data_IF_692986605666
#
_entry.id   IF_692986605666
#
_cell.length_a   1.000
_cell.length_b   1.000
_cell.length_c   1.000
_cell.angle_alpha   90.00
_cell.angle_beta   90.00
_cell.angle_gamma   90.00
#
_symmetry.space_group_name_H-M   'P 1'
#
loop_
_entity.id
_entity.type
_entity.pdbx_description
1 polymer ?
#
# COMPACT_ATOMS: atom_id res chain seq x y z
N UNK A 1 1.54 2.46 -20.38
CA UNK A 1 2.92 3.42 -19.87
C UNK A 1 1.76 4.95 -19.35
N UNK A 2 1.75 4.44 -17.79
CA UNK A 2 1.38 5.83 -16.55
C UNK A 2 1.42 7.10 -17.31
N UNK A 3 0.80 7.50 -17.82
CA UNK A 3 1.04 8.62 -18.41
C UNK A 3 2.46 9.63 -17.52
N UNK A 4 3.49 9.67 -18.40
CA UNK A 4 4.43 10.75 -18.52
C UNK A 4 3.87 12.02 -19.11
N UNK A 5 3.54 13.42 -18.71
CA UNK A 5 3.28 14.59 -18.69
C UNK A 5 2.36 15.16 -18.63
N UNK A 6 2.20 15.65 -17.43
CA UNK A 6 1.02 16.97 -17.42
C UNK A 6 1.10 18.04 -18.84
N UNK A 7 0.33 18.53 -19.05
CA UNK A 7 -0.12 19.53 -19.23
C UNK A 7 -1.39 20.16 -18.28
N UNK A 8 -1.02 21.60 -18.23
CA UNK A 8 -1.74 21.98 -17.26
C UNK A 8 -3.10 22.55 -16.99
N UNK A 9 -4.35 22.33 -16.82
CA UNK A 9 -5.51 22.89 -16.62
C UNK A 9 -6.65 22.18 -17.59
N UNK A 10 -7.66 22.50 -16.83
CA UNK A 10 -9.10 21.96 -16.93
C UNK A 10 -9.61 20.66 -17.50
N UNK A 11 -9.85 19.87 -16.88
CA UNK A 11 -11.76 20.19 -16.83
C UNK A 11 -12.00 18.98 -15.02
N UNK A 12 -13.12 19.30 -14.44
CA UNK A 12 -13.52 18.20 -13.51
C UNK A 12 -14.58 17.32 -14.35
N UNK A 13 -14.19 16.07 -14.32
CA UNK A 13 -14.41 15.11 -15.32
C UNK A 13 -14.32 13.76 -14.19
N UNK A 14 -15.14 12.78 -13.89
CA UNK A 14 -14.91 11.64 -13.64
C UNK A 14 -13.65 10.75 -13.69
N UNK A 15 -12.86 11.04 -15.03
CA UNK A 15 -11.88 10.65 -15.88
C UNK A 15 -10.89 9.77 -14.64
N UNK A 16 -10.69 10.42 -13.57
CA UNK A 16 -9.56 10.28 -12.83
C UNK A 16 -9.63 9.02 -11.87
N UNK A 17 -10.46 8.32 -11.57
CA UNK A 17 -10.84 6.86 -11.55
C UNK A 17 -10.63 6.07 -12.71
N UNK A 18 -11.12 5.87 -13.82
CA UNK A 18 -10.67 5.19 -14.66
C UNK A 18 -8.82 4.50 -15.64
N UNK A 19 -8.42 6.16 -15.28
CA UNK A 19 -6.96 6.48 -15.95
C UNK A 19 -6.16 5.69 -14.40
N UNK A 20 -6.36 5.65 -13.15
CA UNK A 20 -6.19 4.88 -12.08
C UNK A 20 -5.97 3.52 -12.30
N UNK A 21 -6.90 3.01 -12.35
CA UNK A 21 -7.94 1.86 -13.00
C UNK A 21 -6.48 1.16 -14.12
N UNK A 22 -6.66 1.77 -14.83
CA UNK A 22 -5.40 1.47 -16.23
C UNK A 22 -4.40 1.10 -15.61
N UNK A 23 -3.71 2.22 -14.99
CA UNK A 23 -2.15 2.42 -14.40
C UNK A 23 -2.02 1.44 -13.59
N UNK A 24 -2.80 0.63 -12.78
CA UNK A 24 -3.05 -0.48 -11.43
C UNK A 24 -3.01 -1.54 -12.11
N UNK A 25 -3.85 -2.15 -13.40
CA UNK A 25 -3.66 -2.92 -14.27
C UNK A 25 -2.61 -3.39 -14.85
N UNK A 26 -1.89 -2.50 -15.65
CA UNK A 26 -1.13 -2.62 -16.22
C UNK A 26 0.04 -2.84 -15.41
N UNK A 27 0.03 -2.14 -14.60
CA UNK A 27 1.54 -2.02 -13.32
C UNK A 27 1.60 -3.39 -12.93
N UNK A 28 0.42 -3.52 -12.33
CA UNK A 28 -0.04 -5.05 -11.28
C UNK A 28 -0.25 -6.82 -12.36
N UNK A 29 0.12 -6.29 -13.53
CA UNK A 29 -0.25 -7.74 -14.67
C UNK A 29 -1.67 -8.08 -14.49
N UNK A 30 -2.80 -7.56 -14.06
CA UNK A 30 -4.25 -7.51 -13.87
C UNK A 30 -4.97 -8.45 -13.12
N UNK A 31 -3.70 -8.85 -12.10
CA UNK A 31 -3.32 -9.36 -10.70
C UNK A 31 -3.66 -8.58 -9.03
N UNK A 32 -3.74 -9.31 -8.08
CA UNK A 32 -4.02 -8.88 -6.74
C UNK A 32 -2.35 -9.19 -6.65
N UNK A 33 -1.75 -7.49 -5.45
CA UNK A 33 -0.34 -7.62 -5.67
C UNK A 33 -0.06 -9.02 -4.46
N UNK A 34 -1.27 -8.76 -3.32
CA UNK A 34 -1.15 -9.85 -2.36
C UNK A 34 -1.70 -11.01 -2.64
N UNK A 35 -2.68 -11.50 -3.38
CA UNK A 35 -3.42 -12.98 -3.29
C UNK A 35 -3.06 -13.44 -5.07
N UNK A 36 -2.38 -12.61 -5.91
CA UNK A 36 -2.61 -13.03 -7.18
C UNK A 36 -3.79 -13.34 -7.96
N UNK A 37 -5.00 -12.91 -7.19
CA UNK A 37 -6.26 -13.50 -7.94
C UNK A 37 -6.42 -12.55 -9.35
N UNK A 38 -7.61 -12.33 -9.61
CA UNK A 38 -7.76 -11.66 -11.12
C UNK A 38 -8.11 -10.50 -10.32
N UNK A 39 -8.06 -9.33 -11.67
CA UNK A 39 -8.22 -7.75 -11.70
C UNK A 39 -9.93 -7.62 -11.12
N UNK A 40 -10.73 -8.71 -11.35
CA UNK A 40 -12.30 -8.42 -11.62
C UNK A 40 -12.76 -8.94 -10.15
N UNK A 41 -11.69 -9.10 -8.98
CA UNK A 41 -11.66 -9.71 -7.63
C UNK A 41 -11.26 -8.32 -6.90
N UNK A 42 -10.41 -7.12 -7.45
CA UNK A 42 -9.50 -6.62 -7.16
C UNK A 42 -10.31 -5.03 -7.30
N UNK A 43 -9.75 -3.96 -6.54
CA UNK A 43 -9.63 -2.65 -6.11
C UNK A 43 -8.55 -1.99 -5.98
N UNK A 44 -8.51 -0.64 -6.67
CA UNK A 44 -7.84 0.31 -5.95
C UNK A 44 -7.68 0.65 -4.27
N UNK A 45 -6.46 0.56 -3.45
CA UNK A 45 -6.58 0.85 -2.54
C UNK A 45 -5.62 2.04 -2.34
N UNK A 46 -6.29 3.21 -1.78
CA UNK A 46 -4.92 4.29 -1.75
C UNK A 46 -4.77 4.16 -0.27
N UNK A 47 -3.22 4.06 -0.05
CA UNK A 47 -2.84 4.29 1.40
C UNK A 47 -2.31 5.53 1.94
N UNK A 48 -2.32 6.23 1.65
CA UNK A 48 -2.93 7.74 2.11
C UNK A 48 -3.97 8.38 1.75
N UNK A 49 -5.22 8.41 2.17
CA UNK A 49 -6.28 8.56 1.80
C UNK A 49 -6.65 10.13 0.86
N UNK A 50 -7.51 9.79 0.19
CA UNK A 50 -7.77 10.97 -0.36
C UNK A 50 -8.55 12.35 0.51
N UNK A 51 -9.23 12.11 1.71
CA UNK A 51 -9.52 13.43 2.12
C UNK A 51 -8.16 14.05 2.98
N UNK A 52 -6.94 13.85 3.10
CA UNK A 52 -5.72 14.33 3.35
C UNK A 52 -5.37 15.16 2.48
N UNK A 53 -5.74 15.39 1.09
CA UNK A 53 -5.45 16.09 0.05
C UNK A 53 -4.05 15.91 -0.56
N UNK A 54 -3.47 16.35 -1.88
CA UNK A 54 -2.52 16.55 -2.57
C UNK A 54 -1.51 17.28 -1.67
N UNK A 55 -1.49 18.36 -1.05
CA UNK A 55 -0.45 19.10 -0.21
C UNK A 55 0.08 18.38 1.33
N UNK A 56 -0.88 17.33 1.79
CA UNK A 56 -0.59 16.36 2.70
C UNK A 56 0.23 15.49 2.27
N UNK A 57 0.23 14.64 0.87
CA UNK A 57 0.81 13.90 0.19
C UNK A 57 2.35 14.24 -0.04
N UNK A 58 2.53 15.65 -0.44
CA UNK A 58 3.47 16.16 -1.16
C UNK A 58 4.58 16.70 0.26
N UNK A 59 4.05 17.44 1.39
CA UNK A 59 4.59 17.58 2.11
C UNK A 59 4.99 16.29 3.36
N UNK A 60 4.24 15.19 3.42
CA UNK A 60 4.48 13.92 4.09
C UNK A 60 5.63 12.98 2.86
N UNK A 61 5.67 13.28 1.65
CA UNK A 61 6.55 12.08 0.48
C UNK A 61 8.09 13.35 0.71
N UNK A 62 8.12 14.51 0.69
CA UNK A 62 9.22 15.55 1.02
C UNK A 62 10.06 15.78 2.17
N UNK A 63 8.99 15.71 3.20
CA UNK A 63 9.81 15.65 4.32
C UNK A 63 10.27 14.34 5.04
N UNK A 64 9.73 13.22 4.29
CA UNK A 64 10.33 11.79 4.82
C UNK A 64 11.42 11.20 3.77
N UNK A 65 11.61 11.75 2.65
CA UNK A 65 12.98 11.55 1.72
C UNK A 65 14.02 11.17 2.93
N UNK A 66 14.19 9.62 3.27
CA UNK A 66 15.08 8.75 3.60
C UNK A 66 16.12 9.57 3.15
N UNK A 67 17.36 8.90 3.89
CA UNK A 67 19.24 9.15 2.93
C UNK A 67 19.25 9.14 2.13
N UNK A 68 18.04 7.80 1.13
CA UNK A 68 17.76 7.64 -0.55
C UNK A 68 17.21 8.76 -0.79
N UNK A 69 18.05 9.77 -1.43
CA UNK A 69 17.61 10.96 -2.59
C UNK A 69 16.77 10.74 -3.34
N UNK A 70 16.57 9.40 -3.89
CA UNK A 70 15.83 8.75 -4.93
C UNK A 70 14.62 8.09 -4.51
N UNK A 71 14.02 8.39 -3.35
CA UNK A 71 12.45 8.02 -3.30
C UNK A 71 11.64 9.45 -4.08
N UNK A 72 10.99 9.60 -4.66
CA UNK A 72 9.71 10.58 -5.67
C UNK A 72 9.04 11.29 -4.47
N UNK A 73 9.07 12.22 -5.04
CA UNK A 73 7.85 13.43 -4.11
C UNK A 73 6.46 12.71 -5.28
N UNK A 74 5.69 12.49 -4.18
CA UNK A 74 3.95 12.70 -5.23
C UNK A 74 3.43 13.36 -4.86
N UNK A 75 2.72 14.01 -5.72
CA UNK A 75 2.42 15.44 -5.15
C UNK A 75 0.32 15.33 -5.30
N UNK A 76 0.29 14.19 -5.99
CA UNK A 76 -1.01 13.73 -6.38
C UNK A 76 -1.75 12.46 -5.49
N UNK A 77 -2.66 12.82 -4.61
CA UNK A 77 -3.38 12.35 -3.78
C UNK A 77 -4.08 10.87 -4.52
N UNK A 78 -4.45 10.81 -5.56
CA UNK A 78 -5.01 9.93 -6.55
C UNK A 78 -4.30 9.34 -7.36
N UNK A 79 -3.07 9.65 -7.33
CA UNK A 79 -1.70 9.56 -8.34
C UNK A 79 -1.90 7.63 -8.09
N UNK A 80 -1.35 6.47 -8.62
CA UNK A 80 -1.09 5.07 -8.99
C UNK A 80 -0.01 5.07 -8.10
N UNK A 81 1.32 6.27 -7.59
CA UNK A 81 2.13 5.58 -6.76
C UNK A 81 2.00 6.23 -5.06
N UNK A 82 0.25 6.28 -4.84
CA UNK A 82 -0.31 6.25 -3.65
C UNK A 82 -1.42 4.90 -3.69
N UNK A 83 -1.44 4.17 -4.41
CA UNK A 83 -2.81 3.29 -4.46
C UNK A 83 -1.85 1.93 -4.70
N UNK A 84 -2.39 0.93 -4.52
CA UNK A 84 -2.34 -0.63 -5.12
C UNK A 84 -3.66 -1.31 -4.99
N UNK A 85 -3.18 -2.99 -5.80
CA UNK A 85 -4.56 -3.19 -6.52
C UNK A 85 -4.50 -4.38 -5.74
N UNK A 86 -5.56 -4.08 -4.76
CA UNK A 86 -5.97 -5.25 -4.10
C UNK A 86 -7.51 -6.25 -3.73
N UNK A 87 -7.31 -7.54 -3.34
CA UNK A 87 -8.93 -7.73 -3.35
C UNK A 87 -9.90 -6.76 -2.18
N UNK A 88 -10.61 -7.31 -2.24
CA UNK A 88 -11.92 -6.27 -1.50
C UNK A 88 -11.79 -6.54 -0.03
N UNK A 89 -11.58 -7.62 0.46
CA UNK A 89 -11.39 -7.57 2.01
C UNK A 89 -10.13 -7.26 2.36
N UNK A 90 -8.91 -7.22 1.71
CA UNK A 90 -7.81 -6.10 1.78
C UNK A 90 -8.38 -4.48 1.69
N UNK A 91 -8.51 -4.35 0.64
CA UNK A 91 -9.41 -2.91 0.76
C UNK A 91 -9.85 -2.21 1.59
N UNK A 92 -10.93 -3.35 2.06
CA UNK A 92 -11.53 -2.89 3.60
C UNK A 92 -11.00 -2.61 4.71
N UNK A 93 -9.92 -4.10 4.94
CA UNK A 93 -9.10 -4.00 5.99
C UNK A 93 -8.09 -2.59 6.03
N UNK A 94 -7.54 -2.55 4.87
CA UNK A 94 -7.19 -0.85 4.64
C UNK A 94 -7.69 0.30 4.91
N UNK A 95 -8.55 0.47 4.23
CA UNK A 95 -9.50 1.52 4.66
C UNK A 95 -9.87 1.72 6.21
N UNK A 96 -9.85 0.68 6.87
CA UNK A 96 -10.20 1.01 8.28
C UNK A 96 -8.92 0.49 8.89
N UNK A 97 -7.43 0.48 8.45
CA UNK A 97 -6.32 0.31 9.36
C UNK A 97 -5.76 -0.85 10.00
N UNK A 98 -6.24 -1.59 9.27
CA UNK A 98 -6.51 -3.35 10.07
C UNK A 98 -5.10 -3.65 9.76
N UNK A 99 -5.07 -3.83 8.41
CA UNK A 99 -3.56 -3.73 7.51
C UNK A 99 -2.97 -2.83 7.42
N UNK A 100 -1.91 -3.29 7.13
CA UNK A 100 -0.69 -2.41 6.44
C UNK A 100 0.54 -4.01 5.60
N UNK A 101 1.38 -2.64 5.45
CA UNK A 101 2.85 -3.50 4.64
C UNK A 101 3.84 -2.77 5.46
N UNK A 102 4.87 -3.88 5.39
CA UNK A 102 5.75 -3.98 6.19
C UNK A 102 7.10 -3.99 5.21
N UNK A 103 7.93 -2.91 5.01
CA UNK A 103 9.24 -3.18 4.18
C UNK A 103 10.68 -3.81 5.15
N UNK A 104 11.30 -4.74 4.42
CA UNK A 104 12.03 -5.10 5.14
C UNK A 104 13.26 -5.43 4.18
N UNK A 105 14.32 -5.38 4.49
CA UNK A 105 14.70 -4.81 6.02
C UNK A 105 14.67 -3.51 5.90
N UNK A 106 14.69 -3.42 7.74
CA UNK A 106 14.49 -2.16 8.03
C UNK A 106 14.77 -1.65 9.38
N UNK A 107 15.69 -0.84 9.84
CA UNK A 107 16.47 -0.54 11.24
C UNK A 107 16.32 -1.51 12.28
N UNK A 108 14.94 -2.15 12.61
CA UNK A 108 14.47 -3.03 13.65
C UNK A 108 14.43 -4.98 12.76
N UNK A 109 14.16 -5.02 11.97
CA UNK A 109 13.67 -5.88 11.10
C UNK A 109 14.19 -6.26 9.96
N UNK A 110 14.83 -7.65 10.11
CA UNK A 110 14.94 -8.80 8.88
C UNK A 110 13.88 -9.20 8.25
N UNK A 111 14.05 -9.43 6.75
CA UNK A 111 12.79 -10.49 6.41
C UNK A 111 12.61 -11.68 6.72
N UNK A 112 13.43 -12.44 7.56
CA UNK A 112 13.71 -13.38 8.68
C UNK A 112 12.92 -13.76 9.71
N UNK A 113 12.77 -12.93 10.28
CA UNK A 113 11.91 -11.79 11.32
C UNK A 113 10.63 -12.11 11.32
N UNK A 114 10.24 -12.03 10.40
CA UNK A 114 8.64 -12.21 9.52
C UNK A 114 8.32 -13.23 9.68
N UNK A 115 9.00 -14.07 8.42
CA UNK A 115 8.70 -15.45 7.64
C UNK A 115 10.50 -16.16 7.66
N UNK A 116 10.66 -16.98 7.88
CA UNK A 116 11.64 -17.58 7.78
C UNK A 116 11.82 -18.64 6.40
N UNK A 117 10.79 -18.62 5.37
CA UNK A 117 11.25 -18.51 4.22
C UNK A 117 11.42 -17.91 3.61
N UNK A 118 11.67 -16.84 3.94
CA UNK A 118 12.47 -15.34 3.04
C UNK A 118 13.52 -14.73 3.49
N UNK A 119 14.67 -15.26 2.71
CA UNK A 119 16.43 -14.73 3.38
C UNK A 119 16.71 -13.89 2.58
N UNK A 120 17.57 -12.78 2.92
CA UNK A 120 18.15 -11.66 2.12
C UNK A 120 16.88 -11.09 1.50
N UNK A 121 17.48 -10.09 0.44
CA UNK A 121 16.61 -9.52 -0.37
C UNK A 121 15.51 -8.25 0.70
N UNK A 122 15.19 -7.38 -0.34
CA UNK A 122 13.35 -6.45 0.14
C UNK A 122 12.57 -6.94 -0.46
N UNK A 123 11.75 -7.32 0.78
CA UNK A 123 10.74 -8.12 0.69
C UNK A 123 9.33 -6.87 1.48
N UNK A 124 7.98 -6.75 0.90
CA UNK A 124 6.87 -6.06 1.59
C UNK A 124 6.03 -6.90 1.67
N UNK A 125 5.83 -7.04 3.25
CA UNK A 125 5.01 -8.24 4.24
C UNK A 125 3.73 -7.66 4.53
N UNK A 126 2.70 -8.17 4.01
CA UNK A 126 1.38 -7.63 4.28
C UNK A 126 1.01 -7.92 6.17
N UNK A 127 0.74 -7.19 7.01
CA UNK A 127 0.79 -7.35 8.25
C UNK A 127 -0.15 -7.00 8.59
N UNK A 128 -1.42 -7.93 9.39
CA UNK A 128 -2.51 -8.25 9.84
C UNK A 128 -2.54 -7.81 11.65
N UNK A 129 -2.98 -6.55 11.56
CA UNK A 129 -2.92 -5.60 12.99
C UNK A 129 -3.98 -6.54 14.17
N UNK A 130 -4.89 -7.16 13.77
CA UNK A 130 -6.17 -7.97 14.61
C UNK A 130 -5.84 -9.64 15.10
N UNK A 131 -5.84 -10.23 16.28
CA UNK A 131 -5.07 -11.28 16.56
C UNK A 131 -5.54 -12.68 15.41
N UNK A 132 -4.90 -13.13 15.53
CA UNK A 132 -5.51 -14.33 13.97
C UNK A 132 -6.43 -15.38 14.22
N UNK A 133 -6.57 -15.63 15.67
CA UNK A 133 -8.12 -15.90 16.12
C UNK A 133 -9.33 -15.72 15.64
N UNK A 134 -9.27 -14.51 15.23
CA UNK A 134 -10.81 -13.96 15.04
C UNK A 134 -11.13 -14.22 13.54
N UNK A 135 -10.18 -14.26 12.46
CA UNK A 135 -10.24 -14.17 11.33
C UNK A 135 -11.04 -15.66 10.80
N UNK A 136 -12.32 -15.30 10.32
CA UNK A 136 -13.13 -16.08 9.46
C UNK A 136 -11.74 -17.38 8.15
N UNK A 137 -12.04 -18.35 8.07
CA UNK A 137 -10.47 -19.20 7.55
C UNK A 137 -10.89 -18.46 5.76
N UNK A 138 -11.73 -17.80 5.60
CA UNK A 138 -12.36 -17.36 4.05
C UNK A 138 -11.69 -16.10 4.10
N UNK A 139 -11.63 -15.42 5.30
CA UNK A 139 -10.77 -14.03 5.03
C UNK A 139 -9.27 -14.15 5.17
N UNK A 140 -8.89 -15.25 5.84
CA UNK A 140 -7.40 -16.16 5.97
C UNK A 140 -6.84 -16.00 4.73
N UNK A 141 -7.66 -16.89 3.65
CA UNK A 141 -7.11 -16.95 2.26
C UNK A 141 -7.01 -15.49 1.80
N UNK A 142 -7.70 -14.61 1.70
CA UNK A 142 -7.85 -13.33 1.60
C UNK A 142 -6.67 -12.33 1.56
N UNK A 143 -6.36 -12.61 3.09
CA UNK A 143 -5.81 -11.66 3.74
C UNK A 143 -4.53 -12.34 4.25
N UNK A 144 -3.69 -12.93 3.55
CA UNK A 144 -2.48 -13.89 3.66
C UNK A 144 -1.29 -12.97 4.68
N UNK A 145 -1.58 -13.32 5.83
CA UNK A 145 -0.56 -12.14 7.24
C UNK A 145 0.63 -13.22 6.53
N UNK A 146 1.79 -12.24 6.93
CA UNK A 146 2.77 -12.87 6.88
C UNK A 146 3.69 -13.19 5.03
N UNK A 147 3.16 -13.07 4.47
CA UNK A 147 3.26 -13.08 3.28
C UNK A 147 3.96 -12.00 2.47
N UNK A 148 4.67 -11.81 1.62
CA UNK A 148 5.12 -11.07 0.53
C UNK A 148 4.19 -10.43 -0.04
N UNK A 149 4.34 -9.23 -0.55
CA UNK A 149 3.28 -8.80 -2.12
C UNK A 149 4.51 -9.04 -3.22
N UNK A 150 3.45 -9.41 -4.08
CA UNK A 150 4.24 -9.60 -6.00
C UNK A 150 4.26 -8.18 -5.64
N UNK A 151 5.40 -7.38 -6.23
CA UNK A 151 6.28 -6.59 -7.07
C UNK A 151 5.99 -6.89 -8.46
N UNK A 152 6.00 -5.61 -8.99
CA UNK A 152 5.93 -5.29 -10.59
C UNK A 152 7.26 -5.75 -11.30
N UNK A 153 7.12 -6.35 -12.59
CA UNK A 153 8.50 -6.54 -13.06
C UNK A 153 8.77 -5.93 -14.63
N UNK A 154 9.50 -5.32 -14.77
CA UNK A 154 10.57 -4.99 -13.78
C UNK A 154 9.81 -4.11 -12.81
N UNK A 155 10.38 -4.19 -11.30
CA UNK A 155 10.46 -3.53 -10.52
C UNK A 155 10.91 -1.43 -11.12
N UNK A 156 9.47 -1.21 -11.30
CA UNK A 156 9.85 0.57 -11.35
C UNK A 156 9.35 1.58 -10.32
N UNK A 157 10.47 1.95 -9.69
CA UNK A 157 10.29 3.02 -8.56
C UNK A 157 9.43 4.21 -8.95
N UNK A 158 9.49 4.40 -10.07
CA UNK A 158 8.87 5.70 -10.54
C UNK A 158 7.17 5.52 -10.31
N UNK A 159 7.15 4.50 -10.80
CA UNK A 159 5.07 3.93 -10.54
C UNK A 159 4.80 3.36 -9.29
N UNK A 160 6.13 2.65 -8.56
CA UNK A 160 5.31 1.97 -7.14
C UNK A 160 5.43 3.15 -6.36
N UNK A 161 4.74 2.86 -5.30
CA UNK A 161 4.41 3.25 -4.01
C UNK A 161 6.01 3.77 -3.11
N UNK A 162 6.56 4.73 -2.88
CA UNK A 162 7.77 4.75 -2.12
C UNK A 162 7.73 4.37 -0.72
N UNK A 163 8.60 4.22 -0.23
CA UNK A 163 8.97 3.34 1.39
C UNK A 163 8.49 4.81 2.03
N UNK A 164 8.46 6.17 1.80
CA UNK A 164 7.55 7.00 2.60
C UNK A 164 6.20 7.11 2.87
N UNK A 165 5.80 6.67 1.91
CA UNK A 165 4.16 6.01 1.81
C UNK A 165 4.07 4.71 2.55
N UNK A 166 5.14 3.47 2.32
CA UNK A 166 4.52 2.52 3.03
C UNK A 166 5.01 2.67 4.48
N UNK A 167 5.80 3.31 4.84
CA UNK A 167 6.07 3.70 6.55
C UNK A 167 5.07 4.64 6.95
N UNK A 168 4.57 5.85 6.57
CA UNK A 168 3.68 6.96 7.07
C UNK A 168 2.02 5.50 7.53
N UNK A 169 2.08 4.68 6.22
CA UNK A 169 0.69 4.09 6.73
C UNK A 169 0.83 3.14 7.47
N UNK A 170 1.63 2.21 7.27
CA UNK A 170 2.27 1.08 8.44
C UNK A 170 1.98 2.19 9.73
N UNK A 171 2.11 3.26 10.17
CA UNK A 171 2.82 4.23 11.52
C UNK A 171 1.29 4.34 11.86
N UNK A 172 0.89 5.08 11.04
CA UNK A 172 -0.75 5.07 11.16
C UNK A 172 -1.54 3.84 11.41
N UNK A 173 -1.38 3.00 11.16
CA UNK A 173 -2.52 1.69 11.12
C UNK A 173 -2.09 1.41 12.69
N UNK A 174 -0.22 1.14 12.59
CA UNK A 174 0.12 0.51 14.27
C UNK A 174 -0.36 1.33 15.62
N UNK A 175 -0.43 2.86 14.98
CA UNK A 175 -1.17 3.48 16.37
C UNK A 175 -2.15 3.12 16.71
N UNK A 176 -3.49 3.28 15.35
CA UNK A 176 -4.64 3.09 15.65
C UNK A 176 -5.12 1.50 16.77
N UNK A 177 -4.37 0.33 16.20
CA UNK A 177 -4.56 -1.00 16.38
C UNK A 177 -3.95 -0.84 17.72
N UNK A 178 -2.73 0.39 18.48
CA UNK A 178 -2.90 -0.03 19.97
C UNK A 178 -4.09 0.91 21.07
N UNK A 179 -4.29 1.70 20.08
CA UNK A 179 -5.67 2.94 20.86
C UNK A 179 -6.59 1.86 20.90
N UNK A 180 -7.50 1.10 19.67
CA UNK A 180 -8.20 0.14 20.02
C UNK A 180 -8.05 -0.54 20.82
N UNK A 181 -7.19 -1.43 21.05
CA UNK A 181 -6.90 -2.10 22.22
C UNK A 181 -6.97 -1.16 23.21
N UNK A 182 -6.67 -0.53 23.97
CA UNK A 182 -6.67 0.12 24.84
C UNK A 182 -8.48 0.57 25.07
N UNK A 183 -8.86 1.01 24.55
CA UNK A 183 -10.57 1.25 24.33
C UNK A 183 -10.88 -0.18 25.11
N UNK A 184 -10.96 -1.05 24.52
CA UNK A 184 -11.32 -2.68 24.95
C UNK A 184 -11.13 -3.34 26.38
N UNK A 185 -10.05 -2.42 27.23
CA UNK A 185 -9.71 -2.18 28.38
C UNK A 185 -10.47 -1.68 29.33
N UNK A 186 -11.46 -0.70 29.04
CA UNK A 186 -11.83 0.30 29.69
C UNK A 186 -13.71 -0.17 29.76
#
# INVERSE_FOLDING_TARGET
>A
MCKRDIPAETDTDNSGGDELWDCLMERESERCVVTGTSHRLCSAAHLVPFRRGNKYIELLTRRRRYEDEDDPIIDDVNGPRNALFVNLFLRIAIGSMRAAFLQTPNFILNPEHINSQYTGGSHIFLHYFAQPLELDQAVKASIPHGQPIRLPEPMNREIWPPHAIFAAYYGSGRVRAICSMLDLMI
#
